data_IF_355472276393
#
_entry.id   IF_355472276393
#
_cell.length_a   1.000
_cell.length_b   1.000
_cell.length_c   1.000
_cell.angle_alpha   90.00
_cell.angle_beta   90.00
_cell.angle_gamma   90.00
#
_symmetry.space_group_name_H-M   'P 1'
#
loop_
_entity.id
_entity.type
_entity.pdbx_description
1 polymer ?
#
# COMPACT_ATOMS: atom_id res chain seq x y z
N UNK A 1 25.87 12.62 4.06
CA UNK A 1 24.81 13.08 3.61
C UNK A 1 23.85 12.80 4.33
N UNK A 2 22.85 12.82 4.62
CA UNK A 2 21.78 12.46 5.44
C UNK A 2 21.50 10.99 5.44
N UNK A 3 21.31 10.53 3.98
CA UNK A 3 20.86 8.95 3.17
C UNK A 3 21.92 8.41 4.19
N UNK A 4 23.19 8.73 4.08
CA UNK A 4 24.11 8.03 4.74
C UNK A 4 23.72 7.50 6.46
N UNK A 5 23.71 8.57 6.68
CA UNK A 5 22.93 8.45 8.71
C UNK A 5 21.96 7.41 8.82
N UNK A 6 21.47 7.78 7.91
CA UNK A 6 19.39 6.99 8.04
C UNK A 6 19.90 5.89 7.79
N UNK A 7 20.92 5.39 7.03
CA UNK A 7 21.14 3.77 6.49
C UNK A 7 22.41 3.33 7.34
N UNK A 8 22.87 3.93 7.89
CA UNK A 8 23.82 3.02 9.50
C UNK A 8 22.84 3.10 10.39
N UNK A 9 21.89 4.15 10.80
CA UNK A 9 20.73 3.55 11.86
C UNK A 9 19.67 2.73 11.55
N UNK A 10 19.67 1.76 10.10
CA UNK A 10 19.18 0.08 10.28
C UNK A 10 18.11 0.93 9.48
N UNK A 11 17.76 1.55 9.06
CA UNK A 11 16.80 2.63 8.58
C UNK A 11 16.06 2.09 7.01
N UNK A 12 16.90 1.93 6.77
CA UNK A 12 17.31 0.83 5.23
C UNK A 12 17.46 -0.25 5.09
N UNK A 13 17.37 -0.91 6.52
CA UNK A 13 18.14 -2.94 6.10
C UNK A 13 16.99 -3.37 5.60
N UNK A 14 15.50 -3.14 5.83
CA UNK A 14 14.38 -3.81 5.18
C UNK A 14 14.36 -3.91 3.70
N UNK A 15 14.56 -2.65 3.37
CA UNK A 15 14.50 -1.73 1.47
C UNK A 15 16.04 -2.90 1.48
N UNK A 16 17.27 -2.69 1.78
CA UNK A 16 18.25 -3.62 1.74
C UNK A 16 18.04 -5.40 1.38
N UNK A 17 17.47 -5.83 2.50
CA UNK A 17 17.17 -7.04 3.00
C UNK A 17 16.07 -7.65 1.80
N UNK A 18 15.52 -7.15 1.09
CA UNK A 18 13.99 -6.97 0.29
C UNK A 18 14.63 -6.94 -0.38
N UNK A 19 15.77 -5.78 -1.19
CA UNK A 19 16.57 -5.85 -2.48
C UNK A 19 16.86 -6.49 -2.54
N UNK A 20 18.14 -7.95 -1.51
CA UNK A 20 18.79 -8.69 -1.24
C UNK A 20 18.32 -10.05 -1.97
N UNK A 21 16.66 -10.11 -1.03
CA UNK A 21 16.12 -11.29 -1.39
C UNK A 21 15.09 -11.50 -2.52
N UNK A 22 14.81 -9.83 -3.38
CA UNK A 22 14.40 -9.81 -4.77
C UNK A 22 14.92 -9.89 -5.91
N UNK A 23 16.55 -9.34 -5.33
CA UNK A 23 17.79 -9.97 -6.83
C UNK A 23 17.87 -11.47 -6.56
N UNK A 24 17.83 -11.93 -5.51
CA UNK A 24 18.13 -13.34 -5.14
C UNK A 24 17.12 -13.84 -5.91
N UNK A 25 15.79 -13.93 -5.78
CA UNK A 25 14.22 -13.84 -6.31
C UNK A 25 14.63 -14.44 -7.75
N UNK A 26 14.87 -12.80 -8.23
CA UNK A 26 14.84 -12.10 -9.91
C UNK A 26 16.05 -12.81 -10.56
N UNK A 27 17.02 -13.52 -10.05
CA UNK A 27 18.37 -13.98 -10.58
C UNK A 27 18.23 -15.48 -10.32
N UNK A 28 17.46 -16.00 -9.50
CA UNK A 28 17.00 -17.57 -9.28
C UNK A 28 16.02 -18.13 -9.76
N UNK A 29 15.28 -17.69 -10.71
CA UNK A 29 14.37 -18.05 -10.97
C UNK A 29 13.84 -17.64 -12.63
N UNK A 30 13.88 -18.60 -13.60
CA UNK A 30 13.49 -17.21 -15.07
C UNK A 30 11.87 -17.08 -15.34
N UNK A 31 11.86 -15.72 -14.90
CA UNK A 31 10.46 -15.75 -15.74
C UNK A 31 10.29 -14.34 -16.31
N UNK A 32 10.24 -13.94 -17.49
CA UNK A 32 10.34 -12.59 -18.19
C UNK A 32 9.02 -11.92 -17.56
N UNK A 33 7.99 -12.30 -17.16
CA UNK A 33 6.84 -11.93 -16.62
C UNK A 33 7.53 -11.16 -15.26
N UNK A 34 7.83 -11.70 -14.37
CA UNK A 34 8.28 -10.96 -12.71
C UNK A 34 9.70 -10.20 -13.25
N UNK A 35 10.80 -9.87 -14.33
CA UNK A 35 11.80 -8.80 -14.33
C UNK A 35 10.60 -8.26 -15.29
N UNK A 36 9.94 -8.32 -15.90
CA UNK A 36 9.14 -7.34 -16.26
C UNK A 36 8.07 -6.01 -15.68
N UNK A 37 7.77 -6.78 -14.52
CA UNK A 37 7.01 -6.60 -13.40
C UNK A 37 7.33 -5.41 -12.68
N UNK A 38 9.06 -6.47 -12.08
CA UNK A 38 9.72 -5.33 -11.17
C UNK A 38 10.35 -4.08 -11.83
N UNK A 39 10.25 -4.32 -13.16
CA UNK A 39 11.05 -2.92 -14.19
C UNK A 39 10.06 -1.99 -14.29
N UNK A 40 8.86 -2.12 -14.33
CA UNK A 40 7.74 -1.91 -14.03
C UNK A 40 7.62 -1.03 -12.62
N UNK A 41 7.12 -1.73 -11.96
CA UNK A 41 7.36 -0.78 -10.57
C UNK A 41 8.73 0.05 -10.12
N UNK A 42 9.38 -0.32 -10.67
CA UNK A 42 11.02 0.73 -10.65
C UNK A 42 10.60 1.93 -11.65
N UNK A 43 10.08 1.69 -13.13
CA UNK A 43 10.05 2.84 -14.06
C UNK A 43 9.00 3.90 -12.93
N UNK A 44 8.14 3.33 -12.12
CA UNK A 44 6.75 3.83 -11.79
C UNK A 44 7.67 4.57 -10.87
N UNK A 45 8.65 4.76 -10.17
CA UNK A 45 8.86 5.60 -9.24
C UNK A 45 8.17 4.99 -8.09
N UNK A 46 7.48 4.04 -7.92
CA UNK A 46 7.10 4.04 -6.43
C UNK A 46 7.94 3.13 -5.64
N UNK A 47 8.71 2.33 -5.58
CA UNK A 47 9.61 1.72 -4.97
C UNK A 47 10.91 2.52 -4.55
N UNK A 48 11.03 3.91 -4.84
CA UNK A 48 11.78 4.72 -4.50
C UNK A 48 11.18 5.32 -3.47
N UNK A 49 9.98 5.85 -3.77
CA UNK A 49 8.88 6.19 -3.13
C UNK A 49 8.83 6.25 -1.50
N UNK A 50 8.52 5.07 -1.66
CA UNK A 50 8.03 4.07 -0.60
C UNK A 50 9.15 3.85 0.25
N UNK A 51 10.33 3.86 -0.61
CA UNK A 51 11.73 3.39 0.90
C UNK A 51 12.05 5.24 0.99
N UNK A 52 11.72 6.14 0.51
CA UNK A 52 12.13 7.34 0.76
C UNK A 52 11.37 7.34 1.83
N UNK A 53 10.02 7.27 1.64
CA UNK A 53 8.85 7.41 3.19
C UNK A 53 9.53 7.13 4.01
N UNK A 54 9.77 5.43 4.03
CA UNK A 54 9.94 4.51 5.25
C UNK A 54 10.75 5.27 6.08
N UNK A 55 12.07 5.58 5.27
CA UNK A 55 13.44 6.02 5.62
C UNK A 55 12.84 7.50 6.69
N UNK A 56 12.52 8.57 5.61
CA UNK A 56 11.90 9.67 6.37
C UNK A 56 11.15 9.62 7.58
N UNK A 57 10.26 8.52 7.81
CA UNK A 57 9.15 7.99 8.92
C UNK A 57 10.25 8.04 10.37
N UNK A 58 11.17 6.77 9.62
CA UNK A 58 11.86 6.32 10.49
C UNK A 58 12.77 7.09 11.03
N UNK A 59 13.53 8.17 10.45
CA UNK A 59 14.02 9.43 11.02
C UNK A 59 13.30 10.16 11.89
N UNK A 60 12.31 10.40 11.87
CA UNK A 60 11.15 11.55 12.60
C UNK A 60 10.57 10.77 13.93
N UNK A 61 10.50 9.29 13.77
CA UNK A 61 10.19 8.83 15.02
C UNK A 61 11.68 8.30 15.92
N UNK A 62 13.22 8.18 15.33
CA UNK A 62 13.95 7.98 16.01
C UNK A 62 14.05 9.32 16.69
N UNK A 63 14.28 10.31 16.32
CA UNK A 63 13.95 11.97 16.69
C UNK A 63 12.93 11.99 17.48
N UNK A 64 11.57 11.36 17.50
CA UNK A 64 10.58 11.64 18.33
C UNK A 64 11.00 11.06 20.24
N UNK A 65 11.15 9.57 19.62
CA UNK A 65 12.00 8.89 21.08
C UNK A 65 12.88 9.29 21.64
N UNK A 66 13.64 9.52 20.81
CA UNK A 66 15.40 10.24 21.84
C UNK A 66 14.48 11.67 22.71
N UNK A 67 13.85 12.82 21.65
CA UNK A 67 13.03 13.73 22.14
C UNK A 67 12.55 13.19 23.61
N UNK A 68 11.62 12.60 23.34
CA UNK A 68 10.74 11.80 24.72
C UNK A 68 11.55 11.26 25.80
N UNK A 69 12.58 10.62 25.34
CA UNK A 69 13.49 10.26 26.13
C UNK A 69 14.60 11.12 26.71
N UNK A 70 14.82 12.24 26.20
CA UNK A 70 15.89 13.18 27.06
C UNK A 70 14.60 13.98 27.43
N UNK A 71 13.19 13.84 27.65
CA UNK A 71 12.76 15.04 28.09
C UNK A 71 12.28 14.74 29.43
N UNK A 72 11.55 13.44 29.47
CA UNK A 72 11.38 12.48 30.49
C UNK A 72 11.68 11.79 31.46
N UNK A 73 11.66 11.57 33.31
CA UNK A 73 12.63 11.03 34.42
C UNK A 73 12.29 9.97 33.54
N UNK A 74 11.46 8.83 33.46
CA UNK A 74 11.31 7.15 33.37
C UNK A 74 10.15 6.69 32.77
N UNK A 75 9.98 5.51 31.90
CA UNK A 75 8.66 5.34 31.10
C UNK A 75 7.07 6.20 31.77
N UNK A 76 7.22 5.44 33.36
CA UNK A 76 5.86 5.72 33.90
C UNK A 76 5.25 7.50 33.48
N UNK A 77 6.38 7.92 33.67
CA UNK A 77 6.31 9.64 34.05
C UNK A 77 5.78 10.34 32.08
N UNK A 78 6.00 8.91 31.14
CA UNK A 78 5.37 9.48 29.67
C UNK A 78 3.96 9.77 30.35
N UNK A 79 3.11 10.81 28.95
CA UNK A 79 1.46 10.78 28.98
C UNK A 79 1.49 9.42 28.64
N UNK A 80 -0.10 9.42 29.00
CA UNK A 80 -0.88 8.22 28.60
C UNK A 80 -0.84 7.54 27.16
N UNK A 81 -0.75 8.35 25.98
CA UNK A 81 0.08 7.94 24.63
C UNK A 81 0.94 7.46 24.19
N UNK A 82 2.32 8.37 24.99
CA UNK A 82 3.18 7.70 24.37
C UNK A 82 3.64 6.65 25.35
N UNK A 83 3.42 6.67 26.47
CA UNK A 83 3.62 5.26 27.78
C UNK A 83 2.79 4.26 26.98
N UNK A 84 1.70 4.49 26.59
CA UNK A 84 1.15 3.10 25.53
C UNK A 84 1.33 2.61 24.40
N UNK A 85 2.24 3.60 23.84
CA UNK A 85 2.83 3.06 22.65
C UNK A 85 3.63 2.36 22.75
N UNK A 86 4.77 3.04 23.99
CA UNK A 86 6.10 1.92 23.91
C UNK A 86 5.71 0.95 24.25
N UNK A 87 5.04 0.36 25.71
CA UNK A 87 4.73 -0.44 26.52
C UNK A 87 4.20 -1.41 24.99
N UNK A 88 3.45 -1.29 24.18
CA UNK A 88 2.77 -1.99 23.46
C UNK A 88 3.97 -2.58 22.42
N UNK A 89 5.16 -1.90 22.49
CA UNK A 89 6.18 -2.55 21.56
C UNK A 89 6.93 -3.51 22.17
N UNK A 90 6.21 -3.59 24.11
CA UNK A 90 7.10 -3.99 24.75
C UNK A 90 8.38 -3.31 25.77
N UNK A 91 8.49 -2.23 25.08
CA UNK A 91 9.29 -1.27 26.00
C UNK A 91 9.05 -1.18 27.56
N UNK A 92 10.56 -1.89 28.58
CA UNK A 92 10.09 -1.86 29.64
C UNK A 92 10.89 -0.52 30.43
N UNK A 93 10.83 -0.52 31.76
CA UNK A 93 11.68 0.59 32.22
C UNK A 93 13.00 0.27 31.97
N UNK A 94 13.92 -0.58 32.18
CA UNK A 94 15.01 -0.73 32.30
C UNK A 94 15.54 -0.30 30.64
N UNK A 95 14.88 -0.58 29.84
CA UNK A 95 15.05 -0.64 28.33
C UNK A 95 15.33 1.19 27.99
N UNK A 96 13.95 1.60 28.47
CA UNK A 96 13.97 3.30 28.69
C UNK A 96 14.88 3.71 28.99
N UNK A 97 15.51 3.26 30.71
CA UNK A 97 16.86 3.43 31.84
C UNK A 97 18.10 3.79 30.68
N UNK A 98 18.28 2.63 30.23
CA UNK A 98 19.17 2.66 29.22
C UNK A 98 19.44 3.54 28.09
N UNK A 99 18.20 3.65 27.12
CA UNK A 99 18.07 4.81 26.43
C UNK A 99 18.20 6.02 26.86
N UNK A 100 18.45 6.50 28.36
CA UNK A 100 18.86 7.68 28.77
C UNK A 100 20.32 7.74 28.43
N UNK A 101 20.65 6.90 29.24
CA UNK A 101 22.15 6.93 28.84
C UNK A 101 23.18 6.88 27.36
N UNK A 102 22.40 7.06 26.33
CA UNK A 102 22.96 6.89 25.16
C UNK A 102 22.93 8.49 24.67
N UNK A 103 24.07 8.80 24.27
CA UNK A 103 24.33 10.01 23.70
C UNK A 103 23.91 10.37 22.70
N UNK A 104 22.81 10.73 22.83
CA UNK A 104 22.44 11.23 20.92
C UNK A 104 22.71 11.88 20.10
N UNK A 105 22.52 12.15 18.97
CA UNK A 105 22.93 12.21 18.17
C UNK A 105 22.39 13.75 17.65
N UNK A 106 22.93 14.61 17.38
CA UNK A 106 22.53 15.91 16.49
C UNK A 106 23.03 15.55 14.54
N UNK A 107 22.04 15.45 13.72
CA UNK A 107 21.65 15.35 12.35
C UNK A 107 21.47 16.36 11.94
N UNK A 108 21.28 17.57 12.52
CA UNK A 108 20.93 18.88 11.80
C UNK A 108 19.69 19.21 11.49
N UNK A 109 18.87 20.04 10.73
CA UNK A 109 18.02 20.43 10.07
C UNK A 109 16.25 19.66 10.73
N UNK A 110 16.66 20.14 11.98
CA UNK A 110 15.29 20.04 13.22
C UNK A 110 15.64 18.72 14.27
N UNK A 111 16.28 17.54 13.73
CA UNK A 111 16.62 16.23 14.12
C UNK A 111 18.15 16.37 14.91
N UNK A 112 18.20 17.50 16.02
CA UNK A 112 18.63 17.20 17.14
C UNK A 112 19.24 16.24 18.24
N UNK A 113 17.97 15.49 18.66
CA UNK A 113 17.90 14.60 19.92
C UNK A 113 17.68 13.28 19.34
N UNK A 114 18.58 12.73 18.60
CA UNK A 114 18.21 11.29 17.71
C UNK A 114 18.83 10.34 18.61
N UNK A 115 17.98 9.58 18.81
CA UNK A 115 18.33 8.44 19.90
C UNK A 115 18.23 6.94 18.66
N UNK A 116 19.53 6.43 18.53
CA UNK A 116 19.92 5.87 17.00
C UNK A 116 21.11 4.58 17.42
N UNK A 117 20.56 3.38 16.63
CA UNK A 117 21.28 2.41 17.19
C UNK A 117 22.92 2.36 17.83
N UNK A 118 23.31 3.25 16.85
CA UNK A 118 24.96 3.67 17.03
C UNK A 118 25.20 4.08 18.32
N UNK A 119 23.89 5.56 19.00
CA UNK A 119 23.95 6.21 19.99
C UNK A 119 23.98 5.00 21.04
N UNK A 120 23.41 3.75 21.07
CA UNK A 120 23.08 3.18 22.34
C UNK A 120 23.57 2.19 22.12
N UNK A 121 25.11 1.59 21.07
CA UNK A 121 26.04 0.88 21.06
C UNK A 121 27.38 1.17 21.57
N UNK A 122 27.35 2.58 21.87
CA UNK A 122 28.65 3.80 21.72
C UNK A 122 28.27 4.04 23.72
N UNK A 123 27.67 3.05 24.33
CA UNK A 123 27.29 3.38 25.79
C UNK A 123 28.43 2.66 26.21
N UNK A 124 29.22 3.43 27.44
CA UNK A 124 30.53 2.84 28.14
C UNK A 124 30.15 1.80 28.77
N UNK A 125 31.21 0.53 28.87
CA UNK A 125 30.83 -0.66 29.49
C UNK A 125 30.05 -0.31 31.01
N UNK A 126 30.94 0.27 31.78
CA UNK A 126 30.95 1.06 33.18
C UNK A 126 29.38 1.24 33.48
N UNK A 127 28.72 2.22 32.56
CA UNK A 127 27.26 2.26 32.82
C UNK A 127 26.78 1.14 32.33
N UNK A 128 26.95 -0.14 32.30
CA UNK A 128 26.03 -1.23 31.86
C UNK A 128 26.22 -2.72 33.04
N UNK A 129 27.92 -2.21 33.26
CA UNK A 129 28.07 -3.57 33.95
C UNK A 129 26.68 -3.95 35.52
N UNK A 130 26.48 -3.13 35.91
CA UNK A 130 25.27 -3.41 36.79
C UNK A 130 24.24 -3.82 36.96
N UNK A 131 24.09 -3.82 35.30
CA UNK A 131 22.39 -4.70 34.88
C UNK A 131 22.33 -5.83 34.54
N UNK A 132 23.64 -5.90 34.03
CA UNK A 132 24.46 -7.57 33.03
C UNK A 132 25.32 -7.26 32.30
N UNK A 133 25.83 -8.03 31.47
CA UNK A 133 26.95 -8.58 30.57
C UNK A 133 26.93 -7.26 29.30
N UNK A 134 27.49 -5.94 29.07
CA UNK A 134 27.48 -4.92 28.28
C UNK A 134 26.86 -4.71 27.00
N UNK A 135 27.73 -6.09 26.35
CA UNK A 135 27.68 -6.45 24.50
C UNK A 135 26.01 -6.53 25.03
N UNK A 136 25.37 -7.47 25.69
CA UNK A 136 23.97 -8.03 25.73
C UNK A 136 23.17 -7.09 25.86
N UNK A 137 23.65 -6.19 27.06
CA UNK A 137 22.35 -4.89 27.68
C UNK A 137 22.28 -4.27 26.26
N UNK A 138 23.66 -3.71 25.52
CA UNK A 138 23.48 -3.00 24.32
C UNK A 138 22.48 -3.29 23.27
N UNK A 139 22.63 -4.56 22.43
CA UNK A 139 22.45 -5.01 22.34
C UNK A 139 20.57 -5.31 22.38
N UNK A 140 20.28 -5.68 22.78
CA UNK A 140 19.01 -5.68 23.55
C UNK A 140 17.70 -4.77 23.62
N UNK A 141 18.71 -3.66 24.53
CA UNK A 141 18.53 -2.32 24.03
C UNK A 141 18.07 -1.45 22.67
N UNK A 142 19.16 -1.59 21.63
CA UNK A 142 19.27 -1.60 20.34
C UNK A 142 18.05 -2.23 19.52
N UNK A 143 17.90 -3.48 19.84
CA UNK A 143 16.82 -4.07 19.34
C UNK A 143 15.52 -3.84 19.24
N UNK A 144 15.83 -3.53 20.82
CA UNK A 144 14.22 -2.97 21.07
C UNK A 144 13.09 -1.61 20.78
N UNK A 145 14.95 -0.31 20.19
CA UNK A 145 14.23 0.82 19.81
C UNK A 145 13.75 -0.03 18.38
N UNK A 146 14.87 -0.81 17.70
CA UNK A 146 14.59 -0.98 16.51
C UNK A 146 13.41 -1.61 15.83
N UNK A 147 13.27 -2.38 16.76
CA UNK A 147 11.57 -3.10 16.86
C UNK A 147 10.53 -1.92 16.99
N UNK A 148 10.85 -0.68 17.91
CA UNK A 148 9.63 -0.25 18.32
C UNK A 148 9.41 1.34 17.15
N UNK A 149 10.68 1.66 16.10
CA UNK A 149 10.90 2.30 15.31
C UNK A 149 9.91 1.58 13.96
N UNK A 150 10.44 0.03 13.66
CA UNK A 150 10.17 -0.77 12.51
C UNK A 150 8.40 -0.68 12.30
N UNK A 151 8.47 -1.05 14.04
CA UNK A 151 7.01 -1.50 14.12
C UNK A 151 6.14 -0.10 13.43
N UNK A 152 6.52 1.57 13.46
CA UNK A 152 5.42 2.41 13.82
C UNK A 152 5.97 2.51 11.80
N UNK A 153 7.41 2.45 11.45
CA UNK A 153 7.74 2.44 10.37
C UNK A 153 6.43 1.91 9.66
N UNK A 154 6.35 0.34 9.81
CA UNK A 154 5.09 -0.02 8.91
C UNK A 154 3.86 -0.19 9.08
N UNK A 155 3.33 1.15 10.26
CA UNK A 155 2.13 1.27 9.95
C UNK A 155 1.68 2.61 9.42
N UNK A 156 2.94 3.39 9.70
CA UNK A 156 3.21 4.52 8.27
C UNK A 156 3.02 4.25 6.47
N UNK A 157 4.25 3.41 6.30
CA UNK A 157 3.64 2.78 5.15
C UNK A 157 4.10 1.34 5.13
N UNK A 158 2.75 1.25 4.49
CA UNK A 158 1.97 -0.39 5.12
C UNK A 158 2.44 -1.31 3.75
N UNK A 159 3.43 -2.39 4.13
CA UNK A 159 3.71 -3.27 3.46
C UNK A 159 2.92 -4.88 3.97
N UNK A 160 2.56 -5.64 2.90
CA UNK A 160 2.18 -7.38 3.07
C UNK A 160 3.33 -7.72 3.99
N UNK A 161 2.99 -8.07 5.49
CA UNK A 161 4.20 -9.19 6.07
C UNK A 161 3.75 -10.63 6.08
N UNK A 162 4.68 -11.36 6.86
CA UNK A 162 4.23 -12.53 6.98
C UNK A 162 3.23 -12.93 7.56
N UNK A 163 2.34 -11.94 8.48
CA UNK A 163 0.72 -12.17 8.86
C UNK A 163 0.19 -12.18 7.56
N UNK A 164 0.25 -11.56 7.03
CA UNK A 164 -1.01 -11.19 6.03
C UNK A 164 -0.23 -12.19 4.95
N UNK A 165 0.91 -12.24 4.76
CA UNK A 165 1.16 -13.68 3.40
C UNK A 165 0.19 -14.93 4.41
N UNK A 166 0.65 -15.05 5.40
CA UNK A 166 -0.36 -16.55 5.78
C UNK A 166 -1.58 -16.82 5.40
N UNK A 167 -2.00 -15.74 5.72
CA UNK A 167 -3.63 -15.30 5.62
C UNK A 167 -3.91 -15.51 3.97
N UNK A 168 -3.27 -14.67 3.26
CA UNK A 168 -3.33 -14.73 1.25
C UNK A 168 -3.19 -15.64 1.17
N UNK A 169 -2.25 -16.98 1.71
CA UNK A 169 -2.46 -18.16 1.08
C UNK A 169 -2.99 -19.08 2.17
N UNK A 170 -4.03 -18.52 2.44
CA UNK A 170 -4.81 -19.64 3.43
C UNK A 170 -4.35 -20.21 4.25
N UNK A 171 -3.66 -20.10 4.90
CA UNK A 171 -3.27 -21.39 6.55
C UNK A 171 -1.82 -21.55 5.74
N UNK A 172 -0.89 -20.94 4.94
CA UNK A 172 0.48 -21.77 4.53
C UNK A 172 -0.46 -23.09 3.70
N UNK A 173 -0.84 -23.26 3.04
CA UNK A 173 -1.35 -24.40 2.02
C UNK A 173 -0.19 -24.09 1.02
N UNK A 174 -0.12 -25.29 0.61
CA UNK A 174 0.87 -26.01 -0.05
C UNK A 174 1.00 -25.69 -1.43
N UNK A 175 2.15 -25.00 -2.02
CA UNK A 175 2.12 -24.57 -3.28
C UNK A 175 2.12 -25.76 -4.35
N UNK A 176 1.46 -25.51 -5.72
CA UNK A 176 0.78 -26.55 -6.71
C UNK A 176 0.08 -27.52 -6.34
N UNK A 177 -0.75 -27.24 -4.90
CA UNK A 177 -1.70 -27.83 -4.91
C UNK A 177 -3.28 -27.39 -5.83
N UNK A 178 -3.99 -27.57 -6.56
CA UNK A 178 -5.49 -26.90 -6.84
C UNK A 178 -5.72 -26.29 -6.10
N UNK A 179 -6.45 -26.56 -4.59
CA UNK A 179 -6.52 -25.58 -3.31
C UNK A 179 -5.61 -24.19 -3.36
N UNK A 180 -4.32 -24.66 -2.90
CA UNK A 180 -3.22 -23.67 -2.63
C UNK A 180 -3.83 -22.36 -4.15
N UNK A 181 -3.37 -22.99 -5.15
CA UNK A 181 -3.71 -21.80 -6.29
C UNK A 181 -4.48 -21.47 -6.55
N UNK A 182 -6.11 -21.87 -6.17
CA UNK A 182 -7.04 -21.19 -6.42
C UNK A 182 -7.31 -19.94 -5.47
N UNK A 183 -6.72 -20.55 -4.18
CA UNK A 183 -6.66 -19.38 -2.98
C UNK A 183 -5.57 -18.55 -2.73
N UNK A 184 -4.46 -18.57 -3.39
CA UNK A 184 -3.43 -17.64 -3.83
C UNK A 184 -3.72 -16.60 -5.40
N UNK A 185 -4.21 -17.36 -6.23
CA UNK A 185 -5.36 -16.64 -7.62
C UNK A 185 -6.00 -15.65 -7.06
N UNK A 186 -6.99 -15.81 -5.76
CA UNK A 186 -8.02 -15.53 -5.55
C UNK A 186 -7.45 -14.04 -4.35
N UNK A 187 -5.93 -13.80 -3.95
CA UNK A 187 -6.02 -13.13 -2.74
C UNK A 187 -4.78 -12.31 -3.61
N UNK A 188 -4.14 -12.78 -4.92
CA UNK A 188 -3.26 -11.93 -5.66
C UNK A 188 -3.45 -10.74 -5.59
N UNK A 189 -4.48 -9.97 -5.72
CA UNK A 189 -4.43 -8.62 -6.16
C UNK A 189 -4.77 -7.89 -4.95
N UNK A 190 -5.29 -9.05 -3.64
CA UNK A 190 -6.13 -8.19 -2.41
C UNK A 190 -4.80 -7.97 -1.51
N UNK A 191 -4.01 -8.52 -1.12
CA UNK A 191 -2.69 -8.37 -0.27
C UNK A 191 -2.56 -6.64 0.46
N UNK A 192 -2.22 -6.11 0.21
CA UNK A 192 -2.16 -4.75 0.07
C UNK A 192 -3.15 -4.12 0.80
N UNK A 193 -4.62 -3.96 0.19
CA UNK A 193 -5.79 -3.52 1.04
C UNK A 193 -6.26 -4.85 2.12
N UNK A 194 -5.58 -5.66 2.00
CA UNK A 194 -6.23 -7.16 3.59
C UNK A 194 -5.09 -6.55 4.47
N UNK A 195 -3.60 -5.63 4.04
CA UNK A 195 -2.98 -5.46 5.27
C UNK A 195 -3.16 -4.05 5.94
N UNK A 196 -3.66 -2.92 5.09
CA UNK A 196 -3.88 -1.67 5.48
C UNK A 196 -4.92 -2.18 6.10
N UNK A 197 -6.18 -3.37 5.81
CA UNK A 197 -7.45 -3.61 7.32
C UNK A 197 -6.85 -4.18 8.39
N UNK A 198 -5.89 -5.12 8.14
CA UNK A 198 -5.80 -5.72 9.46
C UNK A 198 -4.35 -4.64 10.61
N UNK A 199 -3.95 -3.89 10.11
CA UNK A 199 -2.96 -2.80 10.37
C UNK A 199 -3.80 -1.99 11.39
N UNK A 200 -4.95 -1.30 10.47
CA UNK A 200 -5.68 -0.25 11.28
C UNK A 200 -6.91 -0.59 12.07
N UNK A 201 -6.87 -2.10 11.79
CA UNK A 201 -8.04 -2.72 12.88
C UNK A 201 -7.50 -3.33 14.02
N UNK A 202 -6.31 -4.29 13.94
CA UNK A 202 -5.07 -4.49 15.19
C UNK A 202 -5.08 -3.07 15.77
N UNK A 203 -4.87 -2.18 15.61
CA UNK A 203 -4.38 -0.29 15.84
C UNK A 203 -5.41 -0.02 16.69
N UNK A 204 -7.16 -0.50 16.22
CA UNK A 204 -8.19 0.00 16.64
C UNK A 204 -8.89 -0.39 18.00
N UNK A 205 -8.30 -2.32 18.01
CA UNK A 205 -9.25 -2.97 18.88
C UNK A 205 -7.68 -3.14 20.16
N UNK A 206 -6.56 -2.24 19.62
CA UNK A 206 -5.86 -2.16 20.53
C UNK A 206 -6.08 -0.65 21.64
N UNK A 207 -6.97 -0.03 21.27
CA UNK A 207 -7.57 1.30 22.07
C UNK A 207 -8.54 0.87 23.13
N UNK A 208 -8.27 1.84 24.41
CA UNK A 208 -9.05 1.64 25.87
C UNK A 208 -10.67 1.47 25.32
N UNK A 209 -11.18 2.75 24.92
CA UNK A 209 -12.52 2.85 24.81
C UNK A 209 -13.38 3.18 23.53
N UNK A 210 -14.45 2.46 23.79
CA UNK A 210 -15.43 2.15 21.98
C UNK A 210 -15.41 3.44 21.49
N UNK A 211 -15.26 4.47 22.12
CA UNK A 211 -15.47 5.88 21.49
C UNK A 211 -14.76 5.82 20.87
N UNK A 212 -13.17 5.75 21.52
CA UNK A 212 -12.02 6.71 20.95
C UNK A 212 -11.75 5.51 19.39
N UNK A 213 -11.92 3.77 19.71
CA UNK A 213 -11.79 3.27 18.67
C UNK A 213 -12.95 3.06 17.14
N UNK A 214 -14.12 4.27 17.36
CA UNK A 214 -15.23 4.34 16.48
C UNK A 214 -14.53 5.86 15.76
N UNK A 215 -14.18 7.04 17.18
CA UNK A 215 -13.26 8.11 16.22
C UNK A 215 -11.76 7.64 15.55
N UNK A 216 -10.86 6.57 15.40
CA UNK A 216 -10.08 6.69 14.79
C UNK A 216 -10.09 5.70 13.49
N UNK A 217 -11.50 4.77 13.80
CA UNK A 217 -11.60 3.83 12.20
C UNK A 217 -12.09 5.55 11.42
N UNK A 218 -13.50 6.11 11.82
CA UNK A 218 -13.93 7.09 11.06
C UNK A 218 -12.98 8.26 10.91
N UNK A 219 -12.05 8.53 11.25
CA UNK A 219 -11.24 9.44 10.49
C UNK A 219 -10.40 8.51 9.80
N UNK A 220 -9.98 7.21 9.58
CA UNK A 220 -9.44 6.64 9.07
C UNK A 220 -9.93 6.65 7.24
N UNK A 221 -11.09 6.09 7.77
CA UNK A 221 -12.38 5.84 6.04
C UNK A 221 -12.53 7.35 6.19
N UNK A 222 -12.84 8.63 6.57
CA UNK A 222 -12.94 10.14 6.09
C UNK A 222 -11.27 10.53 5.08
N UNK A 223 -10.22 9.74 5.61
CA UNK A 223 -9.45 10.22 5.21
C UNK A 223 -8.61 9.27 4.25
N UNK A 224 -9.01 8.62 3.95
CA UNK A 224 -8.65 7.65 2.96
C UNK A 224 -9.64 7.45 1.90
N UNK A 225 -11.06 8.10 1.92
CA UNK A 225 -11.90 8.67 1.21
C UNK A 225 -11.41 9.59 0.60
N UNK A 226 -11.16 10.70 1.05
CA UNK A 226 -10.44 11.82 0.95
C UNK A 226 -9.26 11.81 0.08
N UNK A 227 -8.38 10.66 0.11
CA UNK A 227 -7.13 10.54 -0.57
C UNK A 227 -7.29 9.83 -1.79
N UNK A 228 -8.62 8.86 -1.87
CA UNK A 228 -9.18 8.18 -2.70
C UNK A 228 -10.15 9.53 -3.96
N UNK A 229 -10.68 9.97 -3.57
CA UNK A 229 -11.23 11.28 -4.30
C UNK A 229 -9.75 11.81 -4.80
N UNK A 230 -8.83 12.78 -4.45
CA UNK A 230 -8.00 13.25 -4.87
C UNK A 230 -7.23 12.58 -6.01
N UNK A 231 -6.99 10.78 -5.76
CA UNK A 231 -6.46 9.57 -6.38
C UNK A 231 -7.46 9.66 -7.53
N UNK A 232 -8.59 9.56 -8.05
CA UNK A 232 -9.96 9.47 -8.80
C UNK A 232 -9.03 10.35 -9.86
N UNK A 233 -9.28 11.78 -9.13
CA UNK A 233 -9.43 12.89 -9.68
C UNK A 233 -8.16 13.04 -10.74
N UNK A 234 -6.51 13.30 -10.21
CA UNK A 234 -5.51 12.95 -10.54
C UNK A 234 -5.85 11.84 -11.95
N UNK A 235 -6.46 10.89 -11.76
CA UNK A 235 -5.85 9.70 -12.47
C UNK A 235 -7.07 9.92 -13.88
N UNK A 236 -7.97 11.07 -13.66
CA UNK A 236 -8.93 11.14 -14.59
C UNK A 236 -8.08 12.62 -15.30
N UNK A 237 -7.90 13.39 -14.52
CA UNK A 237 -6.83 14.40 -15.45
C UNK A 237 -5.65 13.91 -16.33
N UNK A 238 -5.34 12.95 -15.85
CA UNK A 238 -3.62 12.41 -16.44
C UNK A 238 -4.15 11.73 -17.92
N UNK A 239 -5.85 11.21 -17.63
CA UNK A 239 -6.33 10.43 -18.31
C UNK A 239 -6.87 11.07 -19.76
N UNK A 240 -6.62 12.38 -19.57
CA UNK A 240 -7.60 13.33 -20.64
C UNK A 240 -8.79 13.83 -20.46
N UNK A 241 -9.18 13.58 -18.79
CA UNK A 241 -10.71 13.82 -18.34
C UNK A 241 -10.67 15.38 -17.51
N UNK A 242 -11.89 15.29 -17.30
CA UNK A 242 -11.67 16.46 -16.56
C UNK A 242 -12.15 16.36 -15.17
N UNK A 243 -12.04 17.08 -13.65
CA UNK A 243 -12.55 16.48 -12.62
C UNK A 243 -13.95 16.40 -12.76
N UNK A 244 -14.16 15.41 -12.07
CA UNK A 244 -15.94 14.85 -11.31
C UNK A 244 -16.18 15.69 -10.66
N UNK A 245 -17.23 16.32 -10.90
CA UNK A 245 -18.07 17.29 -9.67
C UNK A 245 -18.44 16.52 -8.26
N UNK A 246 -17.73 16.38 -6.90
CA UNK A 246 -17.77 15.88 -5.86
C UNK A 246 -19.21 16.32 -5.77
N UNK A 247 -19.89 17.05 -5.76
CA UNK A 247 -20.99 17.38 -5.53
C UNK A 247 -21.90 17.54 -6.55
N UNK A 248 -23.82 17.88 -6.05
CA UNK A 248 -24.75 17.52 -6.87
C UNK A 248 -25.42 15.73 -7.13
N UNK A 249 -25.80 15.71 -8.06
CA UNK A 249 -26.68 14.63 -8.50
C UNK A 249 -25.73 13.28 -8.22
N UNK A 250 -24.95 13.18 -9.22
CA UNK A 250 -23.28 12.01 -8.30
C UNK A 250 -22.64 11.60 -7.38
N UNK A 251 -23.41 13.18 -6.76
CA UNK A 251 -22.10 13.03 -5.63
C UNK A 251 -22.19 11.56 -4.62
N UNK A 252 -22.97 11.03 -4.54
CA UNK A 252 -22.86 9.69 -3.52
C UNK A 252 -22.20 8.32 -4.83
N UNK A 253 -22.11 8.64 -5.43
CA UNK A 253 -21.81 7.37 -6.64
C UNK A 253 -20.18 8.10 -6.85
N UNK A 254 -19.73 9.60 -6.87
CA UNK A 254 -18.23 10.04 -6.57
C UNK A 254 -17.56 9.58 -5.30
N UNK A 255 -18.47 9.94 -3.96
CA UNK A 255 -18.10 9.22 -2.87
C UNK A 255 -17.89 7.97 -2.74
N UNK A 256 -18.29 6.50 -2.73
CA UNK A 256 -18.23 5.49 -2.76
C UNK A 256 -17.44 5.15 -4.03
N UNK A 257 -17.35 5.56 -4.91
CA UNK A 257 -16.11 5.20 -5.53
C UNK A 257 -14.62 5.97 -4.95
N UNK A 258 -14.49 7.13 -4.35
CA UNK A 258 -13.64 7.36 -3.80
C UNK A 258 -13.46 6.64 -2.73
N UNK A 259 -14.25 5.73 -1.73
CA UNK A 259 -13.92 5.74 -0.64
C UNK A 259 -13.28 3.95 -1.23
N UNK A 260 -14.11 3.35 -1.84
CA UNK A 260 -13.63 2.16 -2.55
C UNK A 260 -11.74 2.60 -3.32
N UNK A 261 -11.79 3.76 -4.05
CA UNK A 261 -10.37 3.71 -4.46
C UNK A 261 -9.30 4.07 -3.23
N UNK A 262 -9.82 4.79 -2.25
CA UNK A 262 -8.82 4.88 -1.16
C UNK A 262 -8.52 3.53 -0.24
N UNK A 263 -9.06 2.05 -0.47
CA UNK A 263 -8.89 1.01 0.22
C UNK A 263 -9.86 1.09 1.26
N UNK A 264 -10.98 1.62 1.84
CA UNK A 264 -12.07 1.97 2.87
C UNK A 264 -12.81 0.91 2.73
N UNK A 265 -13.24 -0.26 1.46
CA UNK A 265 -14.26 -0.87 1.75
C UNK A 265 -13.97 -2.56 1.11
N UNK A 266 -12.75 -2.93 1.33
CA UNK A 266 -12.63 -4.28 0.69
C UNK A 266 -12.76 -5.49 1.84
N UNK A 267 -13.04 -5.04 2.75
CA UNK A 267 -13.29 -6.26 3.96
C UNK A 267 -14.14 -6.00 4.95
N UNK A 268 -15.32 -4.91 4.64
CA UNK A 268 -15.85 -4.14 5.79
C UNK A 268 -17.43 -4.95 6.05
N UNK A 269 -18.16 -5.47 5.41
CA UNK A 269 -19.71 -5.63 5.11
C UNK A 269 -20.49 -7.32 5.96
N UNK A 270 -18.82 -8.41 6.15
CA UNK A 270 -18.95 -9.45 7.08
C UNK A 270 -19.18 -9.12 8.67
N UNK A 271 -18.44 -8.07 8.61
CA UNK A 271 -17.43 -7.55 9.92
C UNK A 271 -18.56 -6.63 10.70
N UNK A 272 -19.41 -5.58 10.16
CA UNK A 272 -20.26 -4.61 10.69
C UNK A 272 -21.41 -5.48 11.04
N UNK A 273 -22.35 -6.76 11.03
CA UNK A 273 -23.21 -7.68 10.85
C UNK A 273 -22.67 -8.46 11.42
N UNK A 274 -21.98 -8.46 12.64
CA UNK A 274 -22.04 -9.72 13.54
C UNK A 274 -23.40 -9.40 14.74
N UNK A 275 -24.12 -9.97 13.92
CA UNK A 275 -25.17 -10.36 14.93
C UNK A 275 -26.37 -10.78 13.94
N UNK A 276 -26.73 -12.20 13.69
CA UNK A 276 -28.06 -12.97 13.68
C UNK A 276 -28.69 -12.19 12.12
N UNK A 277 -28.65 -12.07 11.16
CA UNK A 277 -28.96 -12.16 9.69
C UNK A 277 -29.24 -12.64 9.13
N UNK A 278 -29.85 -13.12 8.22
CA UNK A 278 -29.89 -13.80 7.13
C UNK A 278 -30.01 -12.83 5.68
N UNK A 279 -29.12 -12.35 5.77
CA UNK A 279 -28.76 -11.28 4.09
C UNK A 279 -27.44 -11.33 3.95
N UNK A 280 -26.98 -12.60 3.41
CA UNK A 280 -25.43 -12.27 2.88
C UNK A 280 -25.51 -11.86 1.43
N UNK A 281 -24.67 -11.22 0.81
CA UNK A 281 -24.68 -11.06 -1.10
C UNK A 281 -24.26 -10.13 -1.54
N UNK A 282 -23.97 -8.83 -0.59
CA UNK A 282 -23.64 -7.55 -1.80
C UNK A 282 -22.17 -6.56 -1.03
N UNK A 283 -21.33 -7.04 -0.24
CA UNK A 283 -20.25 -6.88 0.33
C UNK A 283 -18.98 -7.87 0.18
N UNK A 284 -19.23 -9.30 0.04
CA UNK A 284 -18.42 -9.87 -0.86
C UNK A 284 -18.49 -9.99 -2.50
N UNK A 285 -19.34 -9.77 -2.58
CA UNK A 285 -19.23 -9.19 -4.38
C UNK A 285 -18.76 -7.91 -4.84
N UNK A 286 -18.42 -7.19 -3.78
CA UNK A 286 -17.58 -6.30 -4.24
C UNK A 286 -16.32 -6.46 -3.63
N UNK A 287 -16.07 -7.57 -2.97
CA UNK A 287 -14.78 -8.00 -2.68
C UNK A 287 -13.84 -8.72 -3.60
N UNK A 288 -14.64 -9.21 -4.90
CA UNK A 288 -14.27 -10.36 -6.30
C UNK A 288 -13.90 -9.41 -7.39
N UNK A 289 -13.29 -7.82 -6.93
CA UNK A 289 -11.94 -7.19 -7.84
C UNK A 289 -11.23 -7.98 -8.80
N UNK A 290 -10.63 -7.38 -9.71
CA UNK A 290 -10.17 -7.47 -10.76
C UNK A 290 -9.75 -8.98 -11.13
N UNK A 291 -9.41 -9.58 -10.10
CA UNK A 291 -9.47 -11.20 -10.56
C UNK A 291 -10.84 -12.05 -11.38
N UNK A 292 -11.70 -11.44 -10.83
CA UNK A 292 -12.88 -12.18 -11.50
C UNK A 292 -12.98 -12.02 -13.28
N UNK A 293 -12.32 -10.41 -13.69
CA UNK A 293 -12.09 -10.44 -15.01
C UNK A 293 -11.15 -10.95 -15.60
N UNK A 294 -10.03 -10.70 -14.65
CA UNK A 294 -8.40 -11.50 -14.89
C UNK A 294 -8.85 -13.27 -15.15
N UNK A 295 -9.11 -14.22 -13.90
CA UNK A 295 -9.75 -15.26 -14.45
C UNK A 295 -10.72 -15.36 -15.58
N UNK A 296 -11.82 -14.78 -15.48
CA UNK A 296 -12.57 -15.05 -16.73
C UNK A 296 -12.21 -14.41 -18.25
N UNK A 297 -10.96 -13.66 -18.23
CA UNK A 297 -10.16 -13.08 -19.38
C UNK A 297 -9.46 -14.08 -20.16
N UNK A 298 -8.41 -15.16 -18.77
CA UNK A 298 -7.58 -16.19 -19.02
C UNK A 298 -8.42 -17.09 -18.73
N UNK A 299 -9.82 -17.49 -18.84
CA UNK A 299 -10.73 -19.15 -19.43
C UNK A 299 -10.99 -18.67 -19.90
N UNK A 300 -11.48 -17.45 -20.54
CA UNK A 300 -11.80 -16.95 -22.18
C UNK A 300 -10.33 -17.68 -23.30
N UNK A 301 -9.57 -17.02 -22.91
CA UNK A 301 -8.33 -17.40 -23.21
C UNK A 301 -7.63 -18.82 -23.41
N UNK A 302 -7.97 -19.51 -22.50
CA UNK A 302 -7.79 -20.78 -22.81
C UNK A 302 -8.49 -21.88 -23.08
N UNK A 303 -9.79 -21.18 -23.82
CA UNK A 303 -11.05 -21.94 -24.81
C UNK A 303 -11.13 -21.50 -25.96
N UNK A 304 -9.92 -20.97 -26.39
CA UNK A 304 -9.63 -20.44 -27.55
C UNK A 304 -10.06 -19.03 -28.15
N UNK A 305 -11.48 -18.61 -27.93
CA UNK A 305 -12.14 -17.66 -28.36
C UNK A 305 -13.06 -17.04 -27.24
N UNK A 306 -13.09 -15.46 -27.63
CA UNK A 306 -13.43 -14.96 -26.62
C UNK A 306 -15.31 -15.39 -26.90
N UNK A 307 -15.92 -15.56 -25.73
CA UNK A 307 -16.99 -15.79 -25.92
C UNK A 307 -18.21 -15.23 -26.90
N UNK A 308 -17.77 -13.54 -27.30
CA UNK A 308 -17.81 -12.94 -27.84
C UNK A 308 -18.67 -13.23 -29.21
N UNK A 309 -17.11 -14.44 -29.86
CA UNK A 309 -17.05 -14.92 -31.23
C UNK A 309 -18.00 -16.16 -31.37
N UNK A 310 -18.63 -16.23 -30.30
CA UNK A 310 -19.78 -17.69 -30.48
C UNK A 310 -21.07 -17.12 -29.94
N UNK A 311 -21.19 -15.89 -29.85
CA UNK A 311 -21.95 -14.89 -29.90
C UNK A 311 -22.35 -14.29 -31.45
N UNK A 312 -21.93 -14.23 -32.60
CA UNK A 312 -21.79 -13.70 -33.72
C UNK A 312 -21.46 -11.76 -33.22
N UNK A 313 -20.34 -11.44 -32.49
CA UNK A 313 -20.45 -10.27 -32.50
C UNK A 313 -18.59 -9.93 -32.61
N UNK A 314 -18.47 -10.31 -34.06
CA UNK A 314 -16.98 -9.65 -34.43
C UNK A 314 -16.29 -8.40 -34.03
N UNK A 315 -17.09 -7.42 -34.12
CA UNK A 315 -16.80 -6.14 -33.58
C UNK A 315 -16.00 -5.87 -32.41
N UNK A 316 -16.71 -6.82 -31.35
CA UNK A 316 -16.34 -6.24 -29.79
C UNK A 316 -14.97 -7.29 -29.07
N UNK A 317 -14.70 -8.29 -30.30
CA UNK A 317 -13.85 -9.08 -30.15
C UNK A 317 -12.43 -8.32 -30.62
N UNK A 318 -11.86 -8.15 -31.72
CA UNK A 318 -11.40 -7.07 -32.05
C UNK A 318 -10.80 -5.87 -30.66
N UNK A 319 -11.53 -4.92 -30.78
CA UNK A 319 -11.96 -4.10 -29.23
C UNK A 319 -10.94 -4.66 -27.95
N UNK A 320 -11.42 -5.76 -27.50
CA UNK A 320 -11.23 -6.92 -26.45
C UNK A 320 -9.53 -7.69 -26.91
N UNK A 321 -9.44 -7.51 -28.19
CA UNK A 321 -7.92 -8.05 -28.41
C UNK A 321 -6.86 -6.88 -28.43
N UNK A 322 -7.22 -5.80 -28.63
CA UNK A 322 -6.51 -4.30 -27.94
C UNK A 322 -6.29 -4.34 -26.60
N UNK A 323 -7.11 -4.45 -26.18
CA UNK A 323 -7.22 -4.40 -24.89
C UNK A 323 -6.36 -5.16 -23.80
N UNK A 324 -6.43 -6.37 -24.42
CA UNK A 324 -6.03 -7.59 -23.75
C UNK A 324 -4.18 -7.14 -24.02
N UNK A 325 -3.66 -7.09 -25.27
CA UNK A 325 -2.46 -6.73 -25.99
C UNK A 325 -1.64 -5.51 -24.97
N UNK A 326 -2.48 -4.34 -24.80
CA UNK A 326 -2.17 -3.05 -24.09
C UNK A 326 -1.54 -3.61 -22.35
N UNK A 327 -2.77 -4.59 -22.04
CA UNK A 327 -2.79 -4.82 -20.49
C UNK A 327 -1.06 -5.93 -20.63
N UNK A 328 -0.77 -6.42 -21.72
CA UNK A 328 0.21 -7.26 -21.68
C UNK A 328 1.50 -6.36 -22.06
N UNK A 329 1.62 -5.76 -22.52
CA UNK A 329 2.37 -4.66 -22.38
C UNK A 329 3.22 -4.00 -21.12
N UNK A 330 4.32 -4.37 -20.91
CA UNK A 330 5.24 -4.03 -20.01
C UNK A 330 5.09 -2.08 -19.65
N UNK A 331 4.69 -1.55 -18.67
CA UNK A 331 4.81 0.01 -18.71
C UNK A 331 3.71 0.83 -19.58
N UNK A 332 3.35 0.63 -20.28
CA UNK A 332 2.14 0.88 -21.16
C UNK A 332 0.85 1.51 -19.89
N UNK A 333 0.87 1.54 -18.59
CA UNK A 333 0.05 2.50 -18.05
C UNK A 333 0.74 2.74 -17.17
N UNK A 334 2.44 2.98 -16.72
CA UNK A 334 3.07 3.90 -15.96
C UNK A 334 2.83 5.66 -16.15
N UNK A 335 2.11 6.06 -14.94
CA UNK A 335 1.44 7.44 -15.09
C UNK A 335 1.36 8.46 -16.05
N UNK A 336 3.41 8.85 -16.47
CA UNK A 336 3.28 9.90 -16.92
C UNK A 336 3.70 9.23 -18.45
N UNK A 337 3.25 8.04 -18.86
CA UNK A 337 3.43 7.63 -20.79
C UNK A 337 2.25 7.55 -20.93
N UNK A 338 1.02 6.88 -19.99
CA UNK A 338 -0.04 6.33 -20.01
C UNK A 338 -1.12 7.45 -20.91
N UNK A 339 -1.28 8.43 -20.83
CA UNK A 339 -1.80 9.46 -21.67
C UNK A 339 -1.36 9.57 -23.07
N UNK A 340 -0.46 9.95 -23.65
CA UNK A 340 0.45 9.46 -24.63
C UNK A 340 0.22 8.56 -25.48
N UNK A 341 0.51 7.43 -24.81
CA UNK A 341 0.07 5.84 -25.26
C UNK A 341 -1.36 5.44 -25.76
N UNK A 342 -2.43 5.87 -24.76
CA UNK A 342 -3.56 6.03 -24.85
C UNK A 342 -4.30 6.50 -26.16
N UNK A 343 -3.60 7.90 -26.33
CA UNK A 343 -4.13 8.79 -27.48
C UNK A 343 -3.36 8.95 -28.59
N UNK A 344 -2.20 8.27 -28.66
CA UNK A 344 -1.36 8.38 -29.68
C UNK A 344 -1.60 7.01 -30.51
N UNK A 345 -1.65 5.68 -29.65
CA UNK A 345 -2.06 4.42 -30.20
C UNK A 345 -2.68 3.62 -29.34
N UNK A 346 -3.35 3.78 -28.64
CA UNK A 346 -4.09 2.46 -28.26
C UNK A 346 -5.85 3.00 -28.39
N UNK A 347 -6.00 4.35 -28.46
CA UNK A 347 -7.30 5.21 -29.29
C UNK A 347 -7.88 4.44 -30.30
N UNK A 348 -6.66 4.82 -31.06
CA UNK A 348 -6.67 4.43 -32.18
C UNK A 348 -6.96 3.15 -32.59
N UNK A 349 -6.01 2.11 -32.12
CA UNK A 349 -6.24 0.86 -32.35
C UNK A 349 -7.52 0.35 -32.21
N UNK A 350 -8.42 0.82 -31.14
CA UNK A 350 -10.13 0.80 -30.30
C UNK A 350 -10.59 1.30 -30.94
N UNK A 351 -10.48 2.42 -32.03
CA UNK A 351 -11.63 2.63 -33.14
C UNK A 351 -11.45 2.17 -34.19
N UNK A 352 -10.36 1.63 -35.04
CA UNK A 352 -9.91 0.67 -35.80
C UNK A 352 -10.56 -0.25 -35.39
N UNK A 353 -10.27 -1.26 -34.57
CA UNK A 353 -10.84 -2.47 -34.83
C UNK A 353 -12.31 -2.87 -33.91
N UNK A 354 -12.59 -1.83 -33.36
CA UNK A 354 -14.59 -1.45 -32.50
C UNK A 354 -14.64 -0.21 -33.18
N UNK A 355 -15.33 0.15 -34.37
CA UNK A 355 -15.77 1.71 -34.43
C UNK A 355 -16.94 2.25 -33.71
N UNK A 356 -16.73 3.70 -33.32
CA UNK A 356 -17.37 3.99 -32.45
C UNK A 356 -16.51 3.67 -30.92
N UNK A 357 -16.31 2.81 -30.69
CA UNK A 357 -15.97 2.90 -29.07
C UNK A 357 -15.14 3.97 -28.53
N UNK A 358 -14.52 4.85 -29.08
CA UNK A 358 -14.05 6.68 -28.54
C UNK A 358 -15.14 7.40 -28.15
N UNK A 359 -16.35 7.51 -29.09
CA UNK A 359 -17.61 7.95 -28.68
C UNK A 359 -18.72 7.09 -27.62
N UNK A 360 -18.96 5.83 -27.61
CA UNK A 360 -19.00 5.00 -26.37
C UNK A 360 -18.78 5.75 -25.00
N UNK A 361 -17.29 5.71 -25.76
CA UNK A 361 -16.85 6.10 -24.15
C UNK A 361 -16.91 7.43 -23.39
N UNK A 362 -17.07 8.19 -24.17
CA UNK A 362 -17.27 9.60 -24.11
C UNK A 362 -18.64 9.57 -23.43
N UNK A 363 -19.25 8.94 -24.52
CA UNK A 363 -21.21 9.28 -23.92
C UNK A 363 -21.45 8.47 -22.72
N UNK A 364 -20.54 7.15 -22.04
CA UNK A 364 -20.71 7.14 -20.81
C UNK A 364 -20.19 7.95 -19.72
N UNK A 365 -19.23 8.54 -20.18
CA UNK A 365 -18.33 9.46 -19.24
C UNK A 365 -19.24 10.43 -18.80
N UNK A 366 -20.18 11.44 -20.12
CA UNK A 366 -21.01 11.86 -19.84
C UNK A 366 -22.30 11.52 -18.93
N UNK A 367 -22.80 10.47 -19.22
CA UNK A 367 -23.94 9.43 -18.79
C UNK A 367 -23.87 9.45 -17.45
N UNK A 368 -22.64 9.03 -16.94
CA UNK A 368 -22.15 8.68 -15.31
C UNK A 368 -21.76 9.49 -14.55
N UNK A 369 -21.33 11.10 -15.05
CA UNK A 369 -20.61 11.66 -14.38
C UNK A 369 -20.42 13.39 -14.73
N UNK A 370 -21.55 13.48 -15.68
CA UNK A 370 -21.50 14.55 -16.60
C UNK A 370 -19.70 15.04 -16.49
N UNK A 371 -19.57 14.14 -17.20
CA UNK A 371 -17.54 14.12 -16.98
C UNK A 371 -17.22 14.55 -18.56
N UNK A 372 -16.35 16.09 -18.62
CA UNK A 372 -15.83 15.88 -19.95
C UNK A 372 -14.40 16.05 -20.31
N UNK A 373 -13.92 15.95 -21.26
CA UNK A 373 -12.47 16.16 -21.76
C UNK A 373 -11.45 17.04 -21.84
N UNK A 374 -10.43 17.46 -20.97
CA UNK A 374 -9.76 18.61 -21.91
C UNK A 374 -8.59 17.62 -23.36
N UNK A 375 -8.36 16.40 -22.99
CA UNK A 375 -7.89 15.94 -23.98
C UNK A 375 -9.19 14.97 -24.43
N UNK A 376 -9.51 15.06 -25.63
CA UNK A 376 -10.62 14.13 -26.01
C UNK A 376 -9.37 12.62 -26.80
N UNK A 377 -10.18 11.59 -26.41
CA UNK A 377 -9.73 10.11 -26.32
C UNK A 377 -9.18 10.06 -28.66
N UNK A 378 -10.27 10.84 -29.45
CA UNK A 378 -9.85 11.13 -30.84
C UNK A 378 -8.98 11.52 -30.60
N UNK A 379 -8.42 12.72 -30.20
CA UNK A 379 -7.23 13.96 -30.67
C UNK A 379 -5.95 13.17 -30.30
N UNK A 380 -5.31 13.22 -30.79
CA UNK A 380 -4.09 12.46 -31.06
C UNK A 380 -2.36 13.28 -30.06
N UNK A 381 -3.17 14.93 -30.09
CA UNK A 381 -2.52 15.98 -29.68
C UNK A 381 -3.19 16.55 -28.90
N UNK A 382 -3.17 17.24 -27.07
CA UNK A 382 -3.69 18.22 -26.85
C UNK A 382 -3.72 19.27 -27.24
N UNK A 383 -5.13 19.88 -26.70
CA UNK A 383 -5.64 21.30 -27.38
C UNK A 383 -5.17 22.06 -26.48
#
# INVERSE_FOLDING_TARGET
TELARARRAGLAMESLLGSVNRWAMDNMGPSVSRWSATAVMRASGLTAWSDAHKRAYGVTMMGSIGEVVRRTPDLRSLDDNDFRILKSKGVTEQDFAIWKLADQEDWGNGNTTMLTPESIMRIPDSALQHIGPPERVRFEAMRRLLGAVSEEVDMAVITPGAREQLFTTGGGIQRGTVKGEVVRSFFLFKSFPIAVVMRHWSRALGMPSAGGRAAYIATFLASTTLLGALSMQLNDLISGKNPKNPVGEHAGKFWVNALLKGGGLGLYGDFFFSDHTKYGGTALASMLGPVAGLVDDVIKLGQGIPLNAVEGKPEQTGGDLVKLGKGLIPGANLWYAKAALDHMIFNQLQEYFSPGYLRKMEQRSRKEFNQTYWWRPQDTVPR
#
